data_IF_343515524815
#
_entry.id   IF_343515524815
#
_cell.length_a   1.000
_cell.length_b   1.000
_cell.length_c   1.000
_cell.angle_alpha   90.00
_cell.angle_beta   90.00
_cell.angle_gamma   90.00
#
_symmetry.space_group_name_H-M   'P 1'
#
loop_
_entity.id
_entity.type
_entity.pdbx_description
1 polymer ?
#
# COMPACT_ATOMS: atom_id res chain seq x y z
N UNK A 1 -27.31 -19.14 -22.83
CA UNK A 1 -25.96 -19.91 -22.15
C UNK A 1 -25.68 -20.85 -23.30
N UNK A 2 -24.22 -20.70 -23.32
CA UNK A 2 -23.48 -22.16 -24.02
C UNK A 2 -22.64 -22.35 -22.86
N UNK A 3 -22.75 -23.88 -23.11
CA UNK A 3 -21.84 -24.80 -22.54
C UNK A 3 -20.98 -25.96 -23.61
N UNK A 4 -19.93 -25.48 -23.45
CA UNK A 4 -18.65 -26.50 -24.32
C UNK A 4 -18.06 -27.44 -23.12
N UNK A 5 -18.39 -28.87 -23.59
CA UNK A 5 -17.57 -29.50 -22.82
C UNK A 5 -18.82 -30.39 -22.08
N UNK A 6 -17.99 -31.63 -20.93
CA UNK A 6 -19.32 -32.33 -20.59
C UNK A 6 -19.61 -31.83 -18.75
N UNK A 7 -20.67 -32.06 -18.41
CA UNK A 7 -21.01 -31.90 -17.01
C UNK A 7 -21.23 -30.24 -16.92
N UNK A 8 -21.08 -29.30 -17.42
CA UNK A 8 -21.41 -27.98 -17.22
C UNK A 8 -22.88 -27.80 -16.95
N UNK A 9 -22.97 -26.61 -15.90
CA UNK A 9 -23.68 -26.17 -15.21
C UNK A 9 -24.02 -24.59 -15.25
N UNK A 10 -25.40 -24.15 -15.09
CA UNK A 10 -25.39 -22.48 -14.82
C UNK A 10 -25.36 -22.81 -13.68
N UNK A 11 -25.06 -21.50 -12.92
CA UNK A 11 -25.17 -20.62 -11.44
C UNK A 11 -26.78 -21.11 -11.06
N UNK A 12 -27.19 -21.21 -11.51
CA UNK A 12 -29.06 -21.38 -10.75
C UNK A 12 -29.59 -21.40 -12.13
N UNK A 13 -31.14 -21.51 -12.50
CA UNK A 13 -32.22 -21.63 -12.90
C UNK A 13 -32.02 -20.35 -13.99
N UNK A 14 -32.08 -19.48 -13.07
CA UNK A 14 -32.25 -18.01 -13.58
C UNK A 14 -31.11 -17.82 -14.03
N UNK A 15 -30.20 -18.20 -14.47
CA UNK A 15 -28.72 -17.39 -14.94
C UNK A 15 -29.12 -17.37 -16.60
N UNK A 16 -28.65 -15.93 -17.17
CA UNK A 16 -28.95 -16.21 -18.11
C UNK A 16 -27.36 -15.15 -19.17
N UNK A 17 -27.31 -15.35 -20.47
CA UNK A 17 -26.17 -14.63 -21.13
C UNK A 17 -24.55 -15.17 -20.29
N UNK A 18 -24.50 -16.37 -19.73
CA UNK A 18 -23.39 -17.30 -19.68
C UNK A 18 -22.55 -18.24 -20.25
N UNK A 19 -21.12 -18.57 -20.62
CA UNK A 19 -20.83 -19.45 -21.00
C UNK A 19 -19.69 -20.16 -20.51
N UNK A 20 -19.50 -21.61 -20.58
CA UNK A 20 -18.75 -22.10 -19.84
C UNK A 20 -17.97 -22.78 -20.85
N UNK A 21 -16.38 -23.27 -20.45
CA UNK A 21 -15.54 -23.86 -21.25
C UNK A 21 -15.11 -24.75 -20.26
N UNK A 22 -15.47 -26.01 -20.47
CA UNK A 22 -14.20 -27.16 -19.78
C UNK A 22 -15.27 -28.42 -19.46
N UNK A 23 -14.69 -29.17 -18.00
CA UNK A 23 -15.42 -30.21 -17.79
C UNK A 23 -15.88 -30.11 -16.45
N UNK A 24 -17.16 -30.72 -16.65
CA UNK A 24 -17.95 -29.77 -14.95
C UNK A 24 -17.67 -28.39 -14.42
N UNK A 25 -17.76 -27.26 -14.89
CA UNK A 25 -18.11 -26.36 -15.03
C UNK A 25 -19.31 -25.42 -14.64
N UNK A 26 -19.10 -25.14 -13.13
CA UNK A 26 -20.62 -24.11 -13.19
C UNK A 26 -20.48 -23.05 -13.29
N UNK A 27 -21.10 -21.88 -14.23
CA UNK A 27 -21.53 -20.48 -14.26
C UNK A 27 -21.41 -20.03 -13.08
N UNK A 28 -20.59 -19.15 -12.98
CA UNK A 28 -20.21 -18.27 -11.60
C UNK A 28 -21.56 -16.86 -11.38
N UNK A 29 -21.94 -16.64 -12.70
CA UNK A 29 -23.12 -15.64 -12.66
C UNK A 29 -24.03 -15.37 -14.51
N UNK A 30 -24.54 -14.62 -14.40
CA UNK A 30 -25.49 -14.23 -15.90
C UNK A 30 -23.94 -13.47 -16.28
N UNK A 31 -24.75 -12.75 -17.75
CA UNK A 31 -23.46 -11.89 -18.57
C UNK A 31 -21.99 -12.40 -18.04
N UNK A 32 -21.54 -13.67 -17.74
CA UNK A 32 -20.24 -14.38 -17.51
C UNK A 32 -19.32 -15.14 -18.36
N UNK A 33 -17.93 -15.39 -18.31
CA UNK A 33 -17.63 -16.18 -19.22
C UNK A 33 -16.87 -17.17 -18.07
N UNK A 34 -17.30 -18.64 -18.05
CA UNK A 34 -16.22 -19.16 -16.71
C UNK A 34 -15.20 -20.17 -17.80
N UNK A 35 -14.35 -19.65 -17.71
CA UNK A 35 -12.89 -21.16 -18.06
C UNK A 35 -12.40 -21.74 -16.90
N UNK A 36 -12.97 -23.24 -17.65
CA UNK A 36 -12.61 -24.29 -16.44
C UNK A 36 -13.20 -24.44 -14.85
N UNK A 37 -13.21 -25.60 -14.17
CA UNK A 37 -13.35 -25.31 -13.05
C UNK A 37 -12.43 -25.26 -11.81
N UNK A 38 -12.88 -25.14 -10.40
CA UNK A 38 -11.68 -25.15 -9.57
C UNK A 38 -10.40 -25.88 -9.78
N UNK A 39 -10.04 -27.04 -10.72
CA UNK A 39 -8.79 -27.83 -10.60
C UNK A 39 -7.91 -27.10 -11.96
N UNK A 40 -8.14 -26.11 -12.24
CA UNK A 40 -7.94 -25.07 -13.14
C UNK A 40 -6.87 -24.37 -12.49
N UNK A 41 -5.30 -24.28 -13.45
CA UNK A 41 -4.64 -23.54 -12.47
C UNK A 41 -3.85 -22.68 -13.24
N UNK A 42 -4.50 -22.16 -14.55
CA UNK A 42 -3.46 -21.59 -15.72
C UNK A 42 -4.32 -21.46 -16.87
N UNK A 43 -4.66 -20.19 -17.54
CA UNK A 43 -5.12 -19.83 -18.79
C UNK A 43 -4.45 -18.92 -20.12
N UNK A 44 -3.81 -20.34 -20.56
CA UNK A 44 -2.81 -19.30 -21.75
C UNK A 44 -3.76 -18.41 -22.74
N UNK A 45 -3.19 -17.86 -22.98
CA UNK A 45 -4.14 -16.55 -24.08
C UNK A 45 -3.52 -17.14 -25.32
N UNK A 46 -2.06 -18.13 -25.77
CA UNK A 46 -1.73 -18.43 -26.19
C UNK A 46 -0.50 -19.67 -26.05
N UNK A 47 -0.63 -20.36 -27.36
CA UNK A 47 0.36 -21.87 -27.21
C UNK A 47 1.96 -21.39 -26.55
N UNK A 48 1.93 -20.30 -27.25
CA UNK A 48 3.98 -19.43 -26.83
C UNK A 48 3.84 -18.69 -26.04
N UNK A 49 2.10 -17.96 -25.23
CA UNK A 49 2.21 -17.16 -24.16
C UNK A 49 1.90 -15.67 -24.92
N UNK A 50 2.35 -15.58 -26.36
CA UNK A 50 2.83 -14.34 -26.75
C UNK A 50 1.36 -13.41 -27.09
N UNK A 51 0.60 -14.26 -26.72
CA UNK A 51 -1.01 -13.33 -26.89
C UNK A 51 -1.45 -12.32 -25.97
N UNK A 52 -1.67 -10.86 -26.46
CA UNK A 52 -2.22 -9.59 -25.66
C UNK A 52 -3.43 -9.82 -25.50
N UNK A 53 -4.00 -9.52 -23.94
CA UNK A 53 -5.01 -9.57 -23.45
C UNK A 53 -5.82 -8.30 -23.04
N UNK A 54 -6.58 -8.00 -24.09
CA UNK A 54 -7.62 -6.42 -23.80
C UNK A 54 -8.28 -6.80 -23.14
N UNK A 55 -8.73 -6.21 -21.37
CA UNK A 55 -9.39 -6.49 -20.95
C UNK A 55 -9.48 -4.96 -20.01
N UNK A 56 -10.63 -4.48 -19.64
CA UNK A 56 -11.45 -2.98 -18.94
C UNK A 56 -10.69 -3.20 -17.60
N UNK A 57 -10.19 -3.95 -16.85
CA UNK A 57 -9.24 -4.07 -15.74
C UNK A 57 -9.15 -6.39 -15.48
N UNK A 58 -8.35 -6.04 -14.33
CA UNK A 58 -7.91 -7.53 -13.63
C UNK A 58 -7.83 -7.39 -12.23
N UNK A 59 -9.22 -8.22 -11.87
CA UNK A 59 -9.60 -8.40 -10.16
C UNK A 59 -8.39 -9.80 -9.54
N UNK A 60 -7.82 -8.69 -8.60
CA UNK A 60 -6.99 -10.02 -7.67
C UNK A 60 -7.95 -10.26 -6.74
N UNK A 61 -7.63 -11.46 -5.91
CA UNK A 61 -8.22 -11.90 -4.87
C UNK A 61 -7.99 -10.66 -3.56
N UNK A 62 -8.98 -10.81 -2.38
CA UNK A 62 -8.61 -10.16 -1.39
C UNK A 62 -7.61 -11.05 -0.35
N UNK A 63 -7.59 -12.30 -0.85
CA UNK A 63 -6.17 -13.15 -0.20
C UNK A 63 -5.65 -14.11 -1.21
N UNK A 64 -4.10 -14.19 -1.27
CA UNK A 64 -3.90 -14.64 -2.50
C UNK A 64 -2.55 -15.92 -1.60
N UNK A 65 -1.69 -16.37 -2.31
CA UNK A 65 -0.52 -16.93 -2.61
C UNK A 65 0.39 -16.35 -3.72
N UNK A 66 1.47 -15.61 -3.17
CA UNK A 66 2.14 -15.27 -3.63
C UNK A 66 3.30 -16.22 -4.60
N UNK A 67 3.62 -15.69 -5.78
CA UNK A 67 3.83 -16.83 -6.91
C UNK A 67 5.29 -16.77 -6.49
N UNK A 68 5.99 -18.17 -6.77
CA UNK A 68 7.52 -17.73 -7.07
C UNK A 68 7.84 -17.57 -8.16
N UNK A 69 7.66 -17.30 -9.20
CA UNK A 69 7.66 -16.83 -10.44
C UNK A 69 8.12 -15.51 -10.46
N UNK A 70 8.92 -14.86 -10.78
CA UNK A 70 9.57 -13.52 -10.63
C UNK A 70 8.61 -12.89 -11.27
N UNK A 71 8.93 -13.35 -12.71
CA UNK A 71 7.53 -12.58 -13.83
C UNK A 71 5.63 -12.34 -13.72
N UNK A 72 5.36 -13.16 -13.06
CA UNK A 72 3.91 -12.71 -12.41
C UNK A 72 3.19 -11.91 -12.03
N UNK A 73 2.89 -10.82 -11.79
CA UNK A 73 1.98 -9.76 -11.47
C UNK A 73 0.90 -10.48 -10.42
N UNK A 74 1.26 -10.13 -9.20
CA UNK A 74 0.58 -10.83 -8.12
C UNK A 74 0.63 -9.80 -7.37
N UNK A 75 -0.37 -10.05 -6.27
CA UNK A 75 -0.69 -8.41 -4.97
C UNK A 75 -0.66 -7.46 -5.82
N UNK A 76 -1.91 -7.01 -6.39
CA UNK A 76 -1.97 -5.88 -6.76
C UNK A 76 -3.55 -5.07 -5.41
N UNK A 77 -2.52 -4.04 -4.51
CA UNK A 77 -3.76 -3.55 -3.50
C UNK A 77 -3.86 -2.18 -3.47
N UNK A 78 -5.29 -2.06 -3.87
CA UNK A 78 -5.30 -0.02 -3.57
C UNK A 78 -6.33 0.17 -2.24
N UNK A 79 -5.86 1.35 -1.55
CA UNK A 79 -6.87 1.86 -0.21
C UNK A 79 -6.24 2.98 0.18
N UNK A 80 -7.03 3.35 1.22
CA UNK A 80 -6.54 3.74 2.33
C UNK A 80 -6.72 3.45 3.72
N UNK A 81 -5.58 4.33 4.79
CA UNK A 81 -5.63 3.39 6.22
C UNK A 81 -4.91 4.75 6.99
N UNK A 82 -5.78 4.58 8.44
CA UNK A 82 -5.99 5.23 9.54
C UNK A 82 -4.17 5.08 10.06
N UNK A 83 -3.59 6.95 9.62
CA UNK A 83 -2.70 6.63 10.64
C UNK A 83 -2.12 6.85 12.26
N UNK A 84 -1.23 6.66 13.00
CA UNK A 84 -0.66 6.70 14.01
C UNK A 84 0.20 7.64 13.98
N UNK A 85 0.63 9.10 14.90
CA UNK A 85 1.83 9.54 14.81
C UNK A 85 2.26 9.04 16.30
N UNK A 86 3.52 8.97 16.52
CA UNK A 86 4.15 8.44 18.27
C UNK A 86 5.23 9.08 18.34
N UNK A 87 5.64 9.88 19.20
CA UNK A 87 6.73 10.60 19.48
C UNK A 87 7.90 9.75 20.23
N UNK A 88 8.57 9.67 20.72
CA UNK A 88 9.24 8.79 21.14
C UNK A 88 8.89 9.21 22.94
N UNK A 89 8.30 10.73 23.02
CA UNK A 89 7.37 11.30 24.67
C UNK A 89 6.82 11.73 24.27
N UNK A 90 5.71 11.97 25.23
CA UNK A 90 4.66 12.61 25.40
C UNK A 90 3.37 12.11 24.10
N UNK A 91 2.44 13.29 23.13
CA UNK A 91 1.25 12.67 22.27
C UNK A 91 1.38 13.55 21.58
N UNK A 92 0.98 13.13 20.20
CA UNK A 92 0.79 13.83 19.36
C UNK A 92 -0.53 13.00 18.90
N UNK A 93 -1.53 13.53 18.34
CA UNK A 93 -2.84 13.62 17.72
C UNK A 93 -3.29 14.24 16.69
N UNK A 94 -3.76 13.29 15.11
CA UNK A 94 -4.41 13.82 13.99
C UNK A 94 -5.63 14.37 13.97
N UNK A 95 -5.90 15.26 13.18
CA UNK A 95 -7.16 15.96 12.99
C UNK A 95 -8.48 14.71 12.50
N UNK A 96 -9.79 14.22 13.18
CA UNK A 96 -10.46 13.01 12.63
C UNK A 96 -10.84 13.05 11.89
N UNK A 97 -10.47 13.66 10.55
CA UNK A 97 -11.33 13.73 9.32
C UNK A 97 -9.50 14.17 7.89
N UNK A 98 -8.53 14.10 8.47
CA UNK A 98 -7.19 14.41 8.06
C UNK A 98 -6.11 13.44 8.89
N UNK A 99 -6.35 12.50 8.90
CA UNK A 99 -5.53 10.97 9.49
C UNK A 99 -5.08 9.90 8.68
N UNK A 100 -5.82 9.71 7.42
CA UNK A 100 -5.75 9.20 6.17
C UNK A 100 -4.74 9.04 5.83
N UNK A 101 -3.91 7.89 5.22
CA UNK A 101 -3.25 8.33 3.71
C UNK A 101 -3.51 7.20 2.77
N UNK A 102 -3.52 7.29 1.50
CA UNK A 102 -3.81 6.65 0.43
C UNK A 102 -2.72 5.53 0.30
N UNK A 103 -2.89 4.41 0.16
CA UNK A 103 -1.80 3.59 -0.50
C UNK A 103 -1.98 2.82 -1.94
N UNK A 104 -0.63 2.43 -2.49
CA UNK A 104 -0.86 1.81 -3.88
C UNK A 104 -0.03 0.17 -3.68
N UNK A 105 0.20 -1.07 -3.36
CA UNK A 105 1.06 -2.13 -3.39
C UNK A 105 0.91 -2.76 -4.86
N UNK A 106 2.24 -3.10 -5.00
CA UNK A 106 1.97 -3.60 -6.36
C UNK A 106 3.49 -5.08 -6.02
N UNK A 107 3.16 -5.73 -6.05
CA UNK A 107 3.84 -6.98 -5.33
C UNK A 107 4.76 -6.79 -4.19
N UNK A 108 5.78 -6.61 -3.73
CA UNK A 108 6.30 -5.75 -2.69
C UNK A 108 7.05 -4.79 -2.43
N UNK A 109 6.26 -3.77 -3.21
CA UNK A 109 6.49 -2.16 -4.07
C UNK A 109 5.31 -1.87 -2.90
N UNK A 110 5.28 -1.33 -1.97
CA UNK A 110 4.14 -0.03 -1.31
C UNK A 110 4.52 1.61 -1.47
N UNK A 111 3.32 1.76 -1.63
CA UNK A 111 3.57 3.54 -2.12
C UNK A 111 2.41 4.41 -1.40
N UNK A 112 3.06 5.14 -0.74
CA UNK A 112 2.01 5.88 0.56
C UNK A 112 1.69 7.44 -0.07
N UNK A 113 0.95 8.10 -0.04
CA UNK A 113 0.75 9.62 -0.67
C UNK A 113 -0.43 10.14 0.15
N UNK A 114 -0.67 11.29 0.75
CA UNK A 114 -1.58 12.15 1.39
C UNK A 114 -1.06 13.41 2.36
N UNK A 115 -2.04 14.00 2.62
CA UNK A 115 -1.45 14.69 3.96
C UNK A 115 -2.02 14.34 5.18
N UNK A 116 -1.49 14.42 6.51
CA UNK A 116 -2.05 14.59 7.86
C UNK A 116 -1.98 15.89 7.97
N UNK A 117 -3.19 16.10 8.97
CA UNK A 117 -3.12 17.23 10.00
C UNK A 117 -3.10 16.98 11.85
N UNK A 118 -2.48 17.73 12.44
CA UNK A 118 -2.08 17.62 13.98
C UNK A 118 -3.38 18.51 14.69
N UNK A 119 -3.67 17.87 15.41
CA UNK A 119 -4.88 18.37 16.43
C UNK A 119 -4.71 17.83 17.93
N UNK A 120 -3.33 18.68 18.28
CA UNK A 120 -2.81 19.03 19.92
C UNK A 120 -1.94 18.62 19.64
N UNK A 121 -1.14 18.74 20.55
CA UNK A 121 0.08 18.19 21.19
C UNK A 121 0.50 18.37 22.58
N UNK A 122 1.28 17.44 23.20
CA UNK A 122 1.69 16.71 25.06
C UNK A 122 2.74 16.45 25.16
N UNK A 123 3.58 18.09 24.68
CA UNK A 123 5.20 17.92 25.61
C UNK A 123 5.81 16.70 24.40
N UNK A 124 5.73 16.81 23.49
CA UNK A 124 6.12 15.76 22.79
C UNK A 124 7.57 15.94 22.37
N UNK A 125 8.74 15.10 22.56
CA UNK A 125 10.02 14.88 22.22
C UNK A 125 10.47 13.23 21.63
N UNK A 126 11.38 13.81 21.17
CA UNK A 126 12.64 12.72 20.36
C UNK A 126 11.62 12.77 19.32
N UNK A 127 12.32 11.28 18.64
CA UNK A 127 12.01 10.84 17.37
C UNK A 127 10.57 10.76 17.46
N UNK A 128 9.60 11.26 16.42
CA UNK A 128 8.27 11.06 15.54
C UNK A 128 8.09 9.89 14.40
N UNK A 129 7.54 9.28 14.88
CA UNK A 129 6.96 8.06 13.37
C UNK A 129 5.63 8.07 13.00
N UNK A 130 5.43 7.52 11.95
CA UNK A 130 3.79 7.44 11.67
C UNK A 130 4.05 6.14 11.35
N UNK A 131 2.81 5.41 11.20
CA UNK A 131 2.74 4.17 11.15
C UNK A 131 2.89 4.14 9.65
N UNK A 132 2.89 2.65 9.49
CA UNK A 132 2.83 1.91 7.61
C UNK A 132 1.99 1.11 7.55
N UNK A 133 1.32 0.55 6.19
CA UNK A 133 0.16 0.11 6.29
C UNK A 133 0.76 -1.53 6.37
N UNK A 134 1.81 -1.89 5.59
CA UNK A 134 2.23 -3.14 5.96
C UNK A 134 3.78 -2.90 6.51
N UNK A 135 4.77 -4.32 6.96
CA UNK A 135 5.18 -3.92 7.76
C UNK A 135 6.70 -4.05 6.91
N UNK A 136 8.17 -3.12 6.73
CA UNK A 136 8.83 -3.43 5.44
C UNK A 136 9.82 -4.55 5.71
N UNK A 137 10.13 -5.07 4.31
CA UNK A 137 10.42 -6.47 4.00
C UNK A 137 11.66 -6.13 4.96
N UNK A 138 12.05 -7.37 5.78
CA UNK A 138 13.79 -7.60 5.90
C UNK A 138 14.27 -8.35 5.05
N UNK A 139 15.32 -8.12 4.65
CA UNK A 139 16.16 -8.86 3.37
C UNK A 139 17.37 -9.41 4.26
N UNK A 140 18.02 -10.29 3.74
CA UNK A 140 18.98 -10.91 3.87
C UNK A 140 20.55 -10.40 3.58
N UNK A 141 20.08 -9.49 2.70
CA UNK A 141 21.01 -8.21 1.84
C UNK A 141 20.99 -7.02 1.64
N UNK A 142 22.21 -6.39 1.38
CA UNK A 142 21.45 -4.65 1.50
C UNK A 142 20.81 -4.43 0.07
N UNK A 143 19.76 -5.17 -0.49
CA UNK A 143 18.75 -5.15 -1.88
C UNK A 143 17.68 -4.60 -1.19
N UNK A 144 17.60 -3.70 0.13
CA UNK A 144 17.11 -2.96 0.16
C UNK A 144 15.43 -3.09 1.00
N UNK A 145 15.71 -3.66 2.24
CA UNK A 145 14.50 -3.17 3.32
C UNK A 145 14.38 -1.62 3.54
N UNK A 146 15.71 -1.49 4.28
CA UNK A 146 15.68 0.29 4.40
C UNK A 146 15.61 1.32 3.31
N UNK A 147 14.92 2.25 3.47
CA UNK A 147 14.51 3.09 2.51
C UNK A 147 15.43 4.15 3.33
N UNK A 148 15.51 5.04 2.63
CA UNK A 148 16.09 6.96 3.12
C UNK A 148 15.08 7.88 1.93
N UNK A 149 13.94 8.18 2.48
CA UNK A 149 12.67 8.21 1.55
C UNK A 149 12.34 9.50 2.13
N UNK A 150 12.47 11.12 1.34
CA UNK A 150 11.22 11.37 -0.18
C UNK A 150 9.80 12.12 1.58
N UNK A 151 10.05 13.83 0.88
CA UNK A 151 8.84 14.44 1.51
C UNK A 151 7.87 13.88 2.31
N UNK A 152 8.72 14.46 2.79
CA UNK A 152 7.27 15.06 4.45
C UNK A 152 7.78 16.33 4.40
N UNK A 153 6.92 17.37 3.85
CA UNK A 153 7.03 18.36 4.26
C UNK A 153 6.32 18.78 5.12
N UNK A 154 6.30 19.54 6.24
CA UNK A 154 5.65 20.56 7.26
C UNK A 154 5.33 21.84 6.92
N UNK A 155 3.60 21.89 7.39
CA UNK A 155 3.67 23.79 7.38
C UNK A 155 3.05 23.78 8.53
N UNK A 156 3.75 24.19 9.48
CA UNK A 156 3.13 24.54 10.84
C UNK A 156 4.05 25.97 11.30
N UNK A 157 3.58 26.67 12.42
CA UNK A 157 4.08 27.75 13.23
C UNK A 157 4.98 27.82 13.79
N UNK A 158 5.60 26.13 14.27
CA UNK A 158 6.72 26.07 15.10
C UNK A 158 8.31 25.62 14.52
N UNK A 159 8.07 26.25 13.22
CA UNK A 159 9.45 25.87 12.12
C UNK A 159 10.20 27.91 11.97
N UNK A 160 10.67 28.07 12.83
CA UNK A 160 10.98 29.68 13.02
C UNK A 160 12.12 30.08 12.53
N UNK A 161 13.02 29.15 12.36
CA UNK A 161 14.51 29.50 11.70
C UNK A 161 14.83 28.81 9.89
N UNK A 162 13.59 29.07 9.69
CA UNK A 162 13.51 29.06 7.88
C UNK A 162 15.08 28.21 7.47
N UNK A 163 14.79 27.17 7.13
CA UNK A 163 14.77 26.12 6.08
C UNK A 163 15.02 24.96 6.47
N UNK A 164 14.62 23.87 6.41
CA UNK A 164 14.36 22.67 6.83
C UNK A 164 14.63 21.62 5.59
N UNK A 165 14.94 20.96 5.21
CA UNK A 165 15.11 19.56 4.79
C UNK A 165 14.73 18.48 5.51
N UNK A 166 13.12 18.09 5.26
CA UNK A 166 12.93 16.86 6.19
C UNK A 166 13.13 15.17 5.65
N UNK A 167 13.37 14.53 5.84
CA UNK A 167 14.26 13.47 6.03
C UNK A 167 13.27 12.13 6.52
N UNK A 168 12.83 11.40 6.08
CA UNK A 168 12.19 10.03 6.81
C UNK A 168 13.40 8.54 6.43
N UNK A 169 12.80 7.83 7.26
CA UNK A 169 13.76 6.74 7.27
C UNK A 169 12.58 5.53 7.16
N UNK A 170 12.58 4.58 7.26
CA UNK A 170 11.84 2.94 7.16
C UNK A 170 13.16 2.00 7.43
N UNK A 171 13.03 1.74 8.64
CA UNK A 171 13.78 0.52 9.18
C UNK A 171 13.30 -1.33 8.88
N UNK A 172 14.32 -2.18 8.33
CA UNK A 172 13.68 -3.50 8.22
C UNK A 172 12.54 -3.78 9.48
N UNK A 173 11.85 -5.23 8.80
CA UNK A 173 11.10 -5.57 9.77
C UNK A 173 9.66 -4.76 10.74
N UNK A 174 9.76 -3.01 10.35
CA UNK A 174 9.03 -2.07 11.21
C UNK A 174 7.69 -1.87 10.37
N UNK A 175 6.78 -1.69 11.00
CA UNK A 175 5.58 -0.87 10.61
C UNK A 175 5.37 0.62 10.56
N UNK A 176 6.45 1.09 11.02
CA UNK A 176 6.74 2.54 11.36
C UNK A 176 8.13 3.49 10.57
N UNK A 177 7.41 4.60 10.08
CA UNK A 177 8.41 5.50 9.20
C UNK A 177 8.74 6.45 10.26
N UNK A 178 10.92 6.50 10.84
CA UNK A 178 10.67 7.89 11.07
C UNK A 178 11.08 9.05 10.51
N UNK A 179 10.91 9.97 10.99
CA UNK A 179 10.81 11.49 10.32
C UNK A 179 11.92 11.71 11.47
N UNK A 180 12.78 12.99 10.71
CA UNK A 180 13.24 13.65 11.31
C UNK A 180 13.89 15.04 10.10
N UNK A 181 14.19 15.92 10.61
CA UNK A 181 14.73 17.06 9.76
C UNK A 181 16.50 17.63 10.05
N UNK A 182 16.96 18.30 9.56
CA UNK A 182 18.07 18.63 9.23
C UNK A 182 17.98 20.17 9.50
N UNK A 183 18.53 20.71 10.83
CA UNK A 183 18.51 22.05 10.87
C UNK A 183 19.67 22.82 10.12
N UNK A 184 19.37 24.00 9.80
CA UNK A 184 20.27 24.29 8.71
C UNK A 184 21.62 25.51 9.42
N UNK A 185 20.94 25.85 10.93
CA UNK A 185 21.81 26.21 12.01
C UNK A 185 22.86 25.46 12.44
N UNK A 186 22.75 24.29 12.95
CA UNK A 186 23.67 23.48 13.80
C UNK A 186 24.60 22.30 12.41
N UNK A 187 23.89 22.00 11.57
CA UNK A 187 24.02 21.23 10.47
C UNK A 187 23.53 19.35 11.45
N UNK A 188 23.18 19.28 12.32
CA UNK A 188 22.72 18.16 13.29
C UNK A 188 21.09 17.53 12.12
N UNK A 189 20.83 16.17 12.54
CA UNK A 189 19.49 15.65 13.01
C UNK A 189 18.87 15.66 13.76
N UNK A 190 18.03 16.35 13.53
CA UNK A 190 17.09 16.48 14.62
C UNK A 190 15.73 15.91 14.52
N UNK A 191 15.07 15.38 15.89
CA UNK A 191 14.26 14.47 15.51
C UNK A 191 12.68 15.55 15.35
N UNK A 192 11.73 15.44 15.14
CA UNK A 192 10.38 16.22 14.47
C UNK A 192 9.46 16.38 15.55
N UNK A 193 9.64 15.41 17.29
CA UNK A 193 8.99 15.73 18.12
C UNK A 193 9.40 16.65 19.18
N UNK A 194 10.54 17.47 18.71
CA UNK A 194 11.09 18.37 20.02
C UNK A 194 10.24 19.95 19.66
N UNK A 195 8.63 19.65 19.82
CA UNK A 195 7.86 21.04 19.88
C UNK A 195 8.12 21.56 18.35
N UNK A 196 8.28 20.88 17.92
CA UNK A 196 8.39 21.37 15.74
C UNK A 196 6.87 20.95 15.52
N UNK A 197 6.03 20.12 15.76
CA UNK A 197 4.20 20.17 15.29
C UNK A 197 3.70 20.61 16.56
N UNK A 198 2.74 21.23 16.14
CA UNK A 198 1.89 22.20 16.74
C UNK A 198 0.60 21.80 16.12
N UNK A 199 -0.75 22.26 17.19
CA UNK A 199 -2.03 22.53 16.46
C UNK A 199 -2.44 22.75 15.26
N UNK A 200 -2.69 21.73 14.20
CA UNK A 200 -2.76 22.81 12.80
C UNK A 200 -1.91 23.20 11.95
N UNK A 201 -0.42 22.12 12.02
CA UNK A 201 0.52 21.45 11.62
C UNK A 201 0.05 20.66 10.35
N UNK A 202 0.44 20.90 9.48
CA UNK A 202 0.06 19.81 8.36
C UNK A 202 1.59 18.60 7.98
N UNK A 203 1.51 17.20 7.90
CA UNK A 203 1.89 16.93 7.58
C UNK A 203 1.76 15.81 5.91
N UNK A 204 2.61 16.56 5.04
CA UNK A 204 2.54 15.93 3.59
C UNK A 204 3.48 13.96 3.22
N UNK A 205 2.68 13.51 2.85
CA UNK A 205 3.53 12.58 2.45
C UNK A 205 3.16 11.43 1.30
N UNK A 206 4.99 11.26 1.14
CA UNK A 206 5.17 10.99 -0.72
C UNK A 206 6.18 9.96 -0.12
N UNK A 207 5.75 8.20 -0.04
CA UNK A 207 6.98 7.48 0.21
C UNK A 207 6.23 6.37 -0.50
N UNK A 208 7.64 5.67 -0.52
CA UNK A 208 7.63 4.11 -1.23
C UNK A 208 8.65 3.51 -0.40
N UNK A 209 8.89 1.95 -0.35
CA UNK A 209 9.37 1.17 0.22
C UNK A 209 9.08 -0.35 -0.06
N UNK A 210 9.51 -1.00 0.05
CA UNK A 210 9.50 -2.65 0.06
C UNK A 210 8.90 -3.06 0.86
N UNK A 211 7.27 -3.62 0.92
CA UNK A 211 6.55 -4.56 2.09
C UNK A 211 7.05 -6.29 2.31
N UNK A 212 6.45 -6.34 3.38
CA UNK A 212 6.25 -7.91 3.39
C UNK A 212 4.98 -8.62 3.35
#
# INVERSE_FOLDING_TARGET
>A
NTFIGSNNQPASSSTTNSATLGYAVTAVASNSVTLGNASVTAVYAGSDSGAVVHCGGVNFPDSFSESADVNTLDDYEEGTYAVTLAPAAGSLSLHGSVNELGYTKIGDLCHIQGRLECNGTSSDSGATTISLPFTCKSLTDDAGGSTSVNLVYLNGDAITDGSFLTMSTIGEGLATCRIFFIDAGTSTTENLGDNHIDDGSSIYVDLHYKCA
#
